data_IF_266378715913
#
_entry.id   IF_266378715913
#
_cell.length_a   1.000
_cell.length_b   1.000
_cell.length_c   1.000
_cell.angle_alpha   90.00
_cell.angle_beta   90.00
_cell.angle_gamma   90.00
#
_symmetry.space_group_name_H-M   'P 1'
#
loop_
_entity.id
_entity.type
_entity.pdbx_description
1 polymer ?
#
# COMPACT_ATOMS: atom_id res chain seq x y z
N UNK A 1 -14.92 -72.61 26.82
CA UNK A 1 -13.82 -71.34 26.04
C UNK A 1 -15.25 -70.20 25.53
N UNK A 2 -15.19 -69.28 26.85
CA UNK A 2 -15.94 -68.01 26.04
C UNK A 2 -15.36 -66.97 25.61
N UNK A 3 -15.74 -66.53 23.98
CA UNK A 3 -14.96 -65.42 23.29
C UNK A 3 -15.97 -64.08 23.92
N UNK A 4 -14.89 -62.99 24.59
CA UNK A 4 -15.22 -61.58 24.67
C UNK A 4 -15.30 -60.97 23.95
N UNK A 5 -16.34 -60.34 23.24
CA UNK A 5 -16.31 -59.56 21.92
C UNK A 5 -16.11 -58.14 22.88
N UNK A 6 -15.15 -57.57 22.77
CA UNK A 6 -15.24 -55.94 22.85
C UNK A 6 -15.35 -55.11 21.94
N UNK A 7 -16.45 -54.06 21.98
CA UNK A 7 -16.71 -53.27 20.98
C UNK A 7 -16.08 -52.17 21.33
N UNK A 8 -15.10 -51.35 20.08
CA UNK A 8 -15.10 -50.15 20.67
C UNK A 8 -15.47 -49.23 19.92
N UNK A 9 -15.89 -48.63 20.75
CA UNK A 9 -17.06 -47.34 20.29
C UNK A 9 -15.94 -46.03 19.84
N UNK A 10 -15.95 -45.58 18.56
CA UNK A 10 -15.40 -44.31 18.40
C UNK A 10 -15.74 -43.13 18.57
N UNK A 11 -15.67 -42.66 19.46
CA UNK A 11 -16.20 -41.02 19.09
C UNK A 11 -15.86 -40.26 18.51
N UNK A 12 -16.59 -39.72 17.37
CA UNK A 12 -16.02 -39.02 16.06
C UNK A 12 -16.46 -37.44 16.99
N UNK A 13 -15.74 -36.94 17.62
CA UNK A 13 -15.46 -35.71 17.65
C UNK A 13 -15.76 -34.72 16.50
N UNK A 14 -16.57 -34.17 16.29
CA UNK A 14 -17.45 -33.28 15.38
C UNK A 14 -16.70 -31.79 15.61
N UNK A 15 -15.42 -31.35 15.11
CA UNK A 15 -15.56 -29.88 15.51
C UNK A 15 -15.99 -29.19 14.50
N UNK A 16 -17.00 -28.41 15.05
CA UNK A 16 -17.87 -27.56 14.50
C UNK A 16 -17.13 -26.58 13.92
N UNK A 17 -16.94 -26.20 12.99
CA UNK A 17 -16.40 -24.82 12.31
C UNK A 17 -17.46 -23.67 12.59
N UNK A 18 -17.22 -22.91 13.50
CA UNK A 18 -17.95 -21.88 13.59
C UNK A 18 -17.58 -20.79 12.78
N UNK A 19 -18.45 -20.18 11.76
CA UNK A 19 -17.99 -19.53 10.91
C UNK A 19 -18.10 -18.11 11.36
N UNK A 20 -16.60 -17.93 11.77
CA UNK A 20 -16.45 -16.59 12.04
C UNK A 20 -17.23 -15.39 11.75
N UNK A 21 -18.46 -14.66 12.10
CA UNK A 21 -18.91 -13.22 11.34
C UNK A 21 -17.78 -12.25 11.01
N UNK A 22 -17.66 -11.42 9.71
CA UNK A 22 -16.92 -11.34 9.63
C UNK A 22 -17.14 -9.74 9.76
N UNK A 23 -15.83 -9.39 10.86
CA UNK A 23 -15.91 -7.97 11.63
C UNK A 23 -16.26 -6.92 10.37
N UNK A 24 -17.01 -6.15 11.14
CA UNK A 24 -17.10 -4.40 9.99
C UNK A 24 -15.44 -3.78 9.56
N UNK A 25 -15.39 -3.38 8.27
CA UNK A 25 -14.20 -3.07 8.24
C UNK A 25 -13.92 -2.07 8.48
N UNK A 26 -12.76 -1.38 9.07
CA UNK A 26 -12.67 -0.30 9.69
C UNK A 26 -11.39 0.35 8.68
N UNK A 27 -11.85 0.87 7.54
CA UNK A 27 -11.19 2.10 6.94
C UNK A 27 -10.27 3.05 7.00
N UNK A 28 -9.21 3.43 6.42
CA UNK A 28 -8.65 4.31 6.56
C UNK A 28 -8.29 5.11 5.64
N UNK A 29 -8.66 6.24 5.70
CA UNK A 29 -7.86 6.93 4.25
C UNK A 29 -7.20 8.44 4.26
N UNK A 30 -6.22 8.43 3.87
CA UNK A 30 -5.43 9.53 4.19
C UNK A 30 -5.19 10.30 2.56
N UNK A 31 -5.13 11.36 2.51
CA UNK A 31 -5.40 12.57 1.22
C UNK A 31 -4.08 13.20 1.19
N UNK A 32 -3.19 13.41 0.29
CA UNK A 32 -2.40 14.35 0.61
C UNK A 32 -2.64 15.02 -1.46
N UNK A 33 -2.12 16.62 -1.25
CA UNK A 33 -2.29 17.17 -2.81
C UNK A 33 -1.34 18.51 -2.39
N UNK A 34 -0.36 18.33 -3.24
CA UNK A 34 0.56 19.60 -3.56
C UNK A 34 0.71 20.10 -4.78
N UNK A 35 0.50 21.44 -5.00
CA UNK A 35 0.44 21.73 -6.68
C UNK A 35 1.99 22.34 -7.04
N UNK A 36 2.43 21.72 -7.67
CA UNK A 36 3.84 21.81 -8.80
C UNK A 36 3.69 22.94 -9.78
N UNK A 37 4.96 23.90 -9.68
CA UNK A 37 4.95 24.95 -10.77
C UNK A 37 5.30 24.01 -12.35
N UNK A 38 5.22 23.22 -12.44
CA UNK A 38 5.41 21.97 -14.24
C UNK A 38 4.49 22.03 -14.63
N UNK A 39 4.06 22.09 -15.98
CA UNK A 39 3.48 21.06 -16.44
C UNK A 39 3.14 19.75 -16.53
N UNK A 40 2.12 18.62 -16.14
CA UNK A 40 1.90 17.52 -16.04
C UNK A 40 3.14 16.53 -16.04
N UNK A 41 3.04 16.62 -17.50
CA UNK A 41 4.42 15.17 -18.23
C UNK A 41 5.49 15.72 -17.43
N UNK A 42 6.15 16.90 -17.47
CA UNK A 42 7.60 16.95 -16.30
C UNK A 42 7.24 16.42 -15.16
N UNK A 43 5.99 17.05 -14.42
CA UNK A 43 5.76 16.78 -13.07
C UNK A 43 5.92 15.25 -12.89
N UNK A 44 5.16 14.44 -13.71
CA UNK A 44 4.99 12.84 -13.14
C UNK A 44 6.26 12.56 -13.96
N UNK A 45 7.56 12.89 -14.46
CA UNK A 45 8.22 12.05 -14.92
C UNK A 45 9.42 12.70 -13.77
N UNK A 46 9.14 14.10 -13.55
CA UNK A 46 10.59 14.29 -12.46
C UNK A 46 10.17 13.69 -10.89
N UNK A 47 9.04 14.03 -10.84
CA UNK A 47 8.24 13.33 -9.48
C UNK A 47 8.36 11.73 -9.52
N UNK A 48 8.97 11.01 -10.53
CA UNK A 48 9.13 9.53 -10.53
C UNK A 48 7.78 8.45 -11.03
N UNK A 49 6.89 9.19 -11.51
CA UNK A 49 6.08 8.68 -11.67
C UNK A 49 6.63 7.64 -12.80
N UNK A 50 7.78 7.87 -13.75
CA UNK A 50 7.64 6.65 -14.76
C UNK A 50 8.98 5.68 -13.63
N UNK A 51 9.12 5.92 -12.54
CA UNK A 51 10.58 4.90 -11.85
C UNK A 51 9.61 4.34 -10.62
N UNK A 52 9.31 3.06 -10.91
CA UNK A 52 8.68 2.22 -10.27
C UNK A 52 9.19 1.99 -8.64
N UNK A 53 10.16 2.42 -8.14
CA UNK A 53 11.23 2.46 -7.05
C UNK A 53 11.54 3.75 -6.76
N UNK A 54 10.98 4.98 -7.30
CA UNK A 54 11.37 6.65 -7.13
C UNK A 54 10.57 6.80 -5.76
N UNK A 55 9.79 6.46 -4.98
CA UNK A 55 8.64 6.22 -3.88
C UNK A 55 9.93 6.17 -3.29
N UNK A 56 10.88 5.08 -3.14
CA UNK A 56 11.61 4.43 -2.28
C UNK A 56 12.89 5.73 -1.77
N UNK A 57 13.17 6.35 -2.89
CA UNK A 57 13.80 7.64 -2.23
C UNK A 57 13.34 8.99 -1.58
N UNK A 58 12.05 8.98 -1.52
CA UNK A 58 11.00 10.01 -1.06
C UNK A 58 10.62 9.50 0.64
N UNK A 59 10.36 8.18 0.66
CA UNK A 59 9.92 7.38 2.03
C UNK A 59 11.46 6.99 2.96
N UNK A 60 12.55 7.46 2.26
CA UNK A 60 13.62 7.25 3.16
C UNK A 60 14.34 5.56 3.01
N UNK A 61 13.19 4.60 2.24
CA UNK A 61 13.33 2.97 2.18
C UNK A 61 13.67 2.47 1.20
N UNK A 62 14.88 1.32 1.19
CA UNK A 62 15.44 1.24 -0.16
C UNK A 62 14.27 0.01 -0.34
N UNK A 63 14.64 0.37 -1.83
CA UNK A 63 13.24 -0.52 -3.05
C UNK A 63 14.24 -0.89 -3.86
N UNK A 64 13.34 -2.27 -4.55
CA UNK A 64 14.29 -2.88 -5.39
C UNK A 64 12.83 -3.52 -6.34
N UNK A 65 13.12 -3.16 -7.85
CA UNK A 65 11.87 -3.46 -8.68
C UNK A 65 12.11 -5.27 -8.66
N UNK A 66 10.78 -6.28 -8.43
CA UNK A 66 11.35 -7.84 -8.35
C UNK A 66 10.64 -8.06 -10.32
N UNK A 67 9.60 -7.38 -10.21
CA UNK A 67 9.01 -7.50 -11.92
C UNK A 67 8.73 -6.51 -12.38
N UNK A 68 8.62 -6.19 -14.00
CA UNK A 68 8.16 -5.14 -14.48
C UNK A 68 8.70 -4.00 -14.63
N UNK A 69 7.92 -2.47 -14.99
CA UNK A 69 8.67 -1.21 -14.81
C UNK A 69 7.67 -0.12 -14.50
N UNK A 70 6.81 -0.91 -13.62
CA UNK A 70 5.90 -0.20 -13.09
C UNK A 70 4.69 0.26 -14.08
N UNK A 71 4.42 -0.84 -15.29
CA UNK A 71 3.19 -1.61 -15.90
C UNK A 71 2.41 -1.99 -14.80
N UNK A 72 1.05 -2.84 -15.54
CA UNK A 72 0.13 -3.28 -14.87
C UNK A 72 0.56 -4.65 -14.39
N UNK A 73 0.51 -5.08 -13.17
CA UNK A 73 0.87 -6.61 -12.53
C UNK A 73 2.40 -6.05 -12.12
N UNK A 74 3.38 -5.00 -12.36
CA UNK A 74 4.81 -5.22 -12.00
C UNK A 74 4.45 -4.63 -10.13
N UNK A 75 5.77 -5.60 -9.69
CA UNK A 75 6.22 -5.98 -8.81
C UNK A 75 7.57 -5.16 -7.88
N UNK A 76 7.75 -4.44 -6.79
CA UNK A 76 8.50 -4.16 -6.05
C UNK A 76 8.36 -4.67 -4.56
N UNK A 77 9.74 -4.69 -3.81
CA UNK A 77 10.04 -4.77 -2.79
C UNK A 77 10.88 -3.45 -1.79
N UNK A 78 9.72 -2.97 -1.16
CA UNK A 78 10.37 -2.30 -0.53
C UNK A 78 10.98 -2.43 1.37
N UNK A 79 11.43 -2.16 1.57
CA UNK A 79 12.39 -2.62 2.67
C UNK A 79 11.95 -1.93 3.96
N UNK A 80 11.28 -2.24 5.04
CA UNK A 80 10.84 -1.69 6.22
C UNK A 80 11.44 -1.97 6.77
N UNK A 81 11.73 -1.08 8.38
CA UNK A 81 12.35 -1.86 9.78
C UNK A 81 11.46 -2.61 10.26
N UNK A 82 10.24 -3.06 9.89
CA UNK A 82 9.19 -4.26 10.04
C UNK A 82 9.89 -5.33 9.43
N UNK A 83 10.56 -5.28 8.38
CA UNK A 83 10.63 -6.54 7.01
C UNK A 83 10.12 -5.59 5.50
N UNK A 84 10.36 -6.96 4.82
CA UNK A 84 9.95 -6.56 3.69
C UNK A 84 8.38 -6.25 3.21
N UNK A 85 8.20 -5.55 2.31
CA UNK A 85 6.77 -5.25 1.85
C UNK A 85 6.95 -5.46 0.26
N UNK A 86 6.39 -6.33 -0.05
CA UNK A 86 5.65 -6.34 -1.41
C UNK A 86 4.50 -5.80 -2.01
N UNK A 87 4.70 -4.91 -3.27
CA UNK A 87 3.71 -4.12 -3.63
C UNK A 87 3.56 -4.44 -5.38
N UNK A 88 2.16 -4.52 -5.92
CA UNK A 88 2.03 -4.68 -7.19
C UNK A 88 1.22 -3.74 -7.78
N UNK A 89 1.24 -3.18 -9.09
CA UNK A 89 0.42 -2.16 -9.73
C UNK A 89 -0.65 -2.66 -10.16
N UNK A 90 -2.01 -1.92 -9.30
CA UNK A 90 -3.45 -2.59 -10.14
C UNK A 90 -4.02 -1.67 -10.90
N UNK A 91 -3.46 -0.59 -10.98
CA UNK A 91 -4.04 0.03 -11.84
C UNK A 91 -3.58 1.26 -12.50
N UNK A 92 -3.42 1.69 -13.39
CA UNK A 92 -2.20 2.45 -14.22
C UNK A 92 -3.15 3.40 -15.19
N UNK A 93 -2.66 4.84 -15.11
CA UNK A 93 -3.01 5.77 -16.75
C UNK A 93 -1.46 6.60 -16.90
N UNK A 94 -1.30 7.38 -18.02
CA UNK A 94 -0.71 8.18 -18.15
C UNK A 94 0.00 8.86 -16.94
N UNK A 95 -1.03 9.51 -15.83
CA UNK A 95 -0.33 9.67 -15.07
C UNK A 95 -0.98 9.37 -13.52
N UNK A 96 -1.26 8.53 -13.63
CA UNK A 96 -1.01 7.66 -11.78
C UNK A 96 -1.06 5.96 -12.40
N UNK A 97 -0.76 5.89 -10.96
CA UNK A 97 -0.78 4.27 -10.86
C UNK A 97 -1.51 4.22 -9.24
N UNK A 98 -1.78 3.30 -9.34
CA UNK A 98 -2.17 2.31 -7.98
C UNK A 98 -1.64 0.90 -7.58
N UNK A 99 -1.30 1.19 -6.33
CA UNK A 99 -0.25 -0.17 -6.13
C UNK A 99 -1.23 -0.75 -4.80
N UNK A 100 -0.98 -2.49 -4.49
CA UNK A 100 -1.46 -2.83 -3.63
C UNK A 100 -0.74 -3.76 -3.02
N UNK A 101 -0.46 -3.60 -1.59
CA UNK A 101 0.39 -4.66 -0.67
C UNK A 101 -0.22 -6.00 -0.39
N UNK A 102 -0.46 -6.64 -1.33
CA UNK A 102 -1.38 -8.17 -1.43
C UNK A 102 -1.20 -9.21 -0.35
N UNK A 103 0.26 -9.07 0.37
CA UNK A 103 0.70 -9.88 1.34
C UNK A 103 0.71 -9.39 2.65
N UNK A 104 0.23 -8.50 3.66
CA UNK A 104 -0.48 -7.56 4.41
C UNK A 104 -1.60 -7.75 4.71
N UNK A 105 -1.46 -7.91 6.29
CA UNK A 105 -3.21 -8.04 7.34
C UNK A 105 -3.60 -6.58 6.62
N UNK A 106 -3.44 -6.04 6.27
CA UNK A 106 -4.12 -4.88 6.44
C UNK A 106 -4.52 -3.91 5.16
N UNK A 107 -4.40 -4.83 3.98
CA UNK A 107 -4.95 -4.65 2.63
C UNK A 107 -4.67 -3.05 2.30
N UNK A 108 -3.54 -2.81 2.61
CA UNK A 108 -2.98 -1.57 1.88
C UNK A 108 -2.87 -1.25 0.62
N UNK A 109 -3.43 -0.13 -0.02
CA UNK A 109 -3.62 0.42 -1.34
C UNK A 109 -2.67 1.49 -1.77
N UNK A 110 -1.83 2.05 -2.44
CA UNK A 110 -2.06 3.54 -2.39
C UNK A 110 -1.80 4.00 -3.80
N UNK A 111 -2.66 5.51 -4.04
CA UNK A 111 -2.67 6.01 -5.30
C UNK A 111 -1.67 7.22 -5.45
N UNK A 112 -0.62 7.12 -6.63
CA UNK A 112 0.17 8.47 -6.65
C UNK A 112 -0.43 9.05 -7.96
N UNK A 113 -1.25 10.32 -8.34
CA UNK A 113 -1.29 10.92 -9.37
C UNK A 113 -0.73 12.78 -9.58
N UNK A 114 -0.69 13.28 -11.05
CA UNK A 114 -0.45 13.99 -11.30
C UNK A 114 -2.08 14.81 -12.03
N UNK A 115 -2.32 15.54 -11.91
CA UNK A 115 -3.42 16.27 -12.73
C UNK A 115 -2.70 17.51 -13.30
N UNK A 116 -3.05 18.19 -14.73
CA UNK A 116 -3.01 19.27 -14.76
C UNK A 116 -3.90 20.20 -14.54
N UNK A 117 -3.58 21.39 -14.16
CA UNK A 117 -4.03 22.71 -13.55
C UNK A 117 -3.97 23.55 -14.76
N UNK A 118 -2.92 24.14 -15.20
CA UNK A 118 -2.59 24.87 -16.17
C UNK A 118 -1.76 24.35 -17.12
N UNK A 119 -1.53 25.24 -18.16
CA UNK A 119 -0.21 24.61 -19.16
C UNK A 119 1.06 24.42 -18.52
N UNK A 120 1.15 25.41 -17.75
CA UNK A 120 2.34 25.36 -16.45
C UNK A 120 2.46 24.72 -15.48
N UNK A 121 1.16 24.43 -14.76
CA UNK A 121 1.11 23.99 -13.44
C UNK A 121 0.64 22.70 -13.17
N UNK A 122 0.92 22.10 -12.23
CA UNK A 122 0.22 20.73 -11.96
C UNK A 122 -0.34 20.22 -10.60
N UNK A 123 -0.83 19.16 -9.94
CA UNK A 123 -1.29 19.07 -8.73
C UNK A 123 -0.76 17.84 -8.58
N UNK A 124 -0.17 17.33 -7.63
CA UNK A 124 0.46 16.17 -7.03
C UNK A 124 -0.51 15.24 -6.07
N UNK A 125 -1.37 14.51 -6.39
CA UNK A 125 -2.19 13.70 -5.16
C UNK A 125 -1.22 12.48 -4.86
N UNK A 126 -1.84 11.89 -3.41
CA UNK A 126 -1.22 10.79 -2.97
C UNK A 126 -2.25 10.34 -2.26
N UNK A 127 -3.05 9.37 -2.42
CA UNK A 127 -3.82 8.68 -1.64
C UNK A 127 -3.61 7.73 -0.79
N UNK A 128 -3.46 7.04 0.20
CA UNK A 128 -3.49 5.66 1.07
C UNK A 128 -4.93 5.52 1.97
N UNK A 129 -5.02 4.14 1.44
CA UNK A 129 -6.51 3.35 1.97
C UNK A 129 -6.12 2.20 2.79
N UNK A 130 -6.15 1.81 4.26
CA UNK A 130 -6.05 0.48 4.36
C UNK A 130 -6.71 0.14 5.50
N UNK A 131 -7.38 -1.10 5.80
CA UNK A 131 -8.12 -1.59 6.67
C UNK A 131 -7.19 -1.91 8.22
N UNK A 132 -7.65 -1.59 9.28
CA UNK A 132 -6.98 -1.17 10.79
C UNK A 132 -7.67 -2.77 11.15
N UNK A 133 -8.17 -3.26 10.86
CA UNK A 133 -8.48 -4.40 11.78
C UNK A 133 -7.34 -5.32 11.55
N UNK A 134 -6.19 -5.58 10.58
CA UNK A 134 -5.16 -6.25 10.69
C UNK A 134 -3.67 -5.46 11.96
N UNK A 135 -4.10 -4.60 12.85
CA UNK A 135 -3.49 -3.95 13.73
C UNK A 135 -3.96 -4.38 15.06
N UNK A 136 -3.12 -4.93 16.18
CA UNK A 136 -3.16 -5.68 17.22
C UNK A 136 -3.62 -4.02 18.28
N UNK A 137 -4.04 -3.02 18.25
CA UNK A 137 -4.45 -2.51 18.92
C UNK A 137 -4.84 -0.88 18.97
N UNK A 138 -5.69 0.09 19.44
CA UNK A 138 -5.73 1.35 19.20
C UNK A 138 -4.20 2.16 19.31
N UNK A 139 -3.63 1.58 20.35
CA UNK A 139 -1.75 2.63 20.05
C UNK A 139 -1.37 2.31 18.79
N UNK A 140 -1.16 0.75 18.12
CA UNK A 140 -0.45 0.41 16.90
C UNK A 140 -1.60 1.06 15.70
N UNK A 141 -2.94 1.66 15.69
CA UNK A 141 -3.59 1.87 14.77
C UNK A 141 -3.94 3.62 14.79
N UNK A 142 -3.38 4.03 15.66
CA UNK A 142 -3.03 5.68 15.84
C UNK A 142 -1.70 5.77 15.43
N UNK A 143 -0.64 5.12 15.59
CA UNK A 143 1.02 5.16 15.21
C UNK A 143 0.67 4.77 14.27
N UNK A 144 0.22 3.93 13.02
CA UNK A 144 0.36 3.81 12.08
C UNK A 144 -0.60 5.16 10.76
N UNK A 145 -1.25 5.75 11.55
CA UNK A 145 -1.96 7.04 11.01
C UNK A 145 -0.92 7.74 10.76
N UNK A 146 -0.34 8.31 12.27
CA UNK A 146 0.67 9.62 11.92
C UNK A 146 1.87 9.11 11.71
N UNK A 147 2.27 7.87 11.57
CA UNK A 147 3.32 7.39 10.96
C UNK A 147 3.41 7.74 9.21
N UNK A 148 2.40 7.59 9.09
CA UNK A 148 2.06 7.40 7.13
C UNK A 148 1.76 9.29 6.92
N UNK A 149 0.69 9.67 8.19
CA UNK A 149 1.01 11.50 7.44
C UNK A 149 2.16 12.14 7.41
N UNK A 150 3.52 12.20 8.77
CA UNK A 150 4.13 12.64 8.69
C UNK A 150 5.25 12.13 7.34
N UNK A 151 5.66 10.58 7.25
CA UNK A 151 6.11 10.18 5.98
C UNK A 151 5.77 11.09 4.36
N UNK A 152 4.66 10.59 4.42
CA UNK A 152 4.02 10.80 3.06
C UNK A 152 3.71 12.37 2.37
N UNK A 153 3.44 13.14 3.76
CA UNK A 153 3.92 14.81 3.85
C UNK A 153 5.17 14.78 3.33
N UNK A 154 5.91 14.88 4.12
CA UNK A 154 7.58 15.10 3.62
C UNK A 154 7.76 14.42 2.18
N UNK A 155 7.26 13.39 2.15
CA UNK A 155 7.64 12.68 0.32
C UNK A 155 7.21 13.48 -0.28
N UNK A 156 5.87 14.14 -0.16
CA UNK A 156 5.42 14.74 -1.51
C UNK A 156 6.11 16.01 -1.47
N UNK A 157 6.43 17.03 -0.61
CA UNK A 157 7.32 17.60 -0.36
C UNK A 157 8.67 17.59 -1.46
N UNK A 158 9.62 16.46 -1.06
CA UNK A 158 10.21 16.25 -1.88
C UNK A 158 10.70 15.64 -3.35
N UNK A 159 9.17 15.12 -3.67
CA UNK A 159 8.56 15.16 -4.63
C UNK A 159 8.17 16.37 -5.67
N UNK A 160 7.61 17.43 -5.07
CA UNK A 160 7.55 18.77 -5.45
C UNK A 160 8.71 19.20 -5.20
N UNK A 161 9.88 19.07 -4.78
CA UNK A 161 11.63 19.82 -4.63
C UNK A 161 12.22 19.10 -6.40
N UNK A 162 12.38 17.74 -6.59
CA UNK A 162 12.38 17.38 -7.46
C UNK A 162 11.77 17.51 -8.89
N UNK A 163 10.28 17.50 -8.94
CA UNK A 163 9.57 17.86 -10.23
C UNK A 163 10.03 19.54 -10.37
N UNK A 164 10.33 20.40 -9.21
CA UNK A 164 10.64 22.29 -9.76
C UNK A 164 12.00 22.31 -10.18
N UNK A 165 12.76 21.15 -10.20
CA UNK A 165 14.36 21.16 -10.21
C UNK A 165 14.75 21.96 -11.71
N UNK A 166 15.59 22.72 -11.95
CA UNK A 166 16.16 22.72 -13.30
C UNK A 166 16.60 21.75 -14.01
#
# INVERSE_FOLDING_TARGET
MKKIMIASAMLALGSTAQAQTPQPADWVTLNFSIDIARPADMAWEKAGGNDWCAIGKYIDLPCTVDSGKGELGSFRTIVTPAGPVVENVVARTKYSYTYAQPFTPVFYHGTMAIEPLTATTSRLTYALIWNQNGLPDQAARTAAVEGRKVRFQAAMERMKAAAEAP
#
